data_IF_676572181253
#
_entry.id   IF_676572181253
#
_cell.length_a   1.000
_cell.length_b   1.000
_cell.length_c   1.000
_cell.angle_alpha   90.00
_cell.angle_beta   90.00
_cell.angle_gamma   90.00
#
_symmetry.space_group_name_H-M   'P 1'
#
loop_
_entity.id
_entity.type
_entity.pdbx_description
1 polymer ?
#
# COMPACT_ATOMS: atom_id res chain seq x y z
N UNK A 1 -46.60 -35.28 -26.37
CA UNK A 1 -47.05 -36.26 -25.24
C UNK A 1 -46.04 -36.16 -23.83
N UNK A 2 -46.27 -36.14 -22.89
CA UNK A 2 -45.98 -35.56 -21.65
C UNK A 2 -44.70 -35.66 -21.36
N UNK A 3 -44.41 -34.67 -20.19
CA UNK A 3 -45.08 -33.68 -19.50
C UNK A 3 -44.35 -32.15 -18.79
N UNK A 4 -45.34 -31.34 -19.77
CA UNK A 4 -45.14 -30.16 -18.54
C UNK A 4 -46.32 -30.33 -17.64
N UNK A 5 -45.84 -30.24 -16.05
CA UNK A 5 -46.46 -29.87 -15.00
C UNK A 5 -45.72 -30.59 -13.97
N UNK A 6 -44.51 -29.27 -13.26
CA UNK A 6 -44.18 -29.30 -12.16
C UNK A 6 -44.37 -27.76 -11.58
N UNK A 7 -45.35 -26.95 -11.59
CA UNK A 7 -45.84 -26.25 -10.70
C UNK A 7 -46.76 -26.52 -10.03
N UNK A 8 -47.04 -26.75 -9.07
CA UNK A 8 -47.51 -26.08 -7.95
C UNK A 8 -47.85 -26.43 -6.60
N UNK A 9 -47.75 -26.12 -5.39
CA UNK A 9 -48.11 -26.63 -3.82
C UNK A 9 -46.95 -26.77 -3.13
N UNK A 10 -46.16 -26.62 -2.10
CA UNK A 10 -46.66 -25.63 -0.79
C UNK A 10 -45.05 -25.04 -0.39
N UNK A 11 -45.15 -23.56 0.32
CA UNK A 11 -45.50 -23.34 1.22
C UNK A 11 -46.42 -21.71 1.33
N UNK A 12 -47.44 -21.76 1.76
CA UNK A 12 -47.91 -20.40 2.54
C UNK A 12 -47.82 -19.88 3.92
N UNK A 13 -47.23 -18.58 3.53
CA UNK A 13 -47.63 -17.79 5.11
C UNK A 13 -46.06 -17.52 5.20
N UNK A 14 -45.31 -16.27 5.45
CA UNK A 14 -45.64 -15.18 6.39
C UNK A 14 -44.69 -13.84 6.07
N UNK A 15 -45.47 -12.94 6.18
CA UNK A 15 -44.96 -11.14 6.33
C UNK A 15 -44.52 -10.76 5.59
N UNK A 16 -44.91 -10.29 4.13
CA UNK A 16 -44.86 -8.86 3.65
C UNK A 16 -45.95 -8.11 4.95
N UNK A 17 -45.48 -7.52 6.03
CA UNK A 17 -45.95 -6.79 7.12
C UNK A 17 -45.22 -5.36 6.53
N UNK A 18 -45.71 -4.41 5.88
CA UNK A 18 -44.81 -3.73 5.42
C UNK A 18 -43.99 -2.85 6.40
N UNK A 19 -42.74 -3.00 5.77
CA UNK A 19 -41.86 -1.82 6.58
C UNK A 19 -42.14 -0.66 6.40
N UNK A 20 -42.96 0.22 5.34
CA UNK A 20 -43.90 0.87 5.78
C UNK A 20 -45.06 1.16 6.70
N UNK A 21 -45.65 0.27 7.50
CA UNK A 21 -46.47 0.18 8.58
C UNK A 21 -45.62 0.02 9.79
N UNK A 22 -44.44 0.20 10.35
CA UNK A 22 -43.24 0.04 11.06
C UNK A 22 -42.94 1.36 11.11
N UNK A 23 -42.71 2.34 10.04
CA UNK A 23 -42.34 3.24 9.89
C UNK A 23 -43.30 4.42 10.37
N UNK A 24 -44.30 3.96 9.53
CA UNK A 24 -45.70 4.67 10.17
C UNK A 24 -46.26 4.72 12.12
N UNK A 25 -45.71 3.55 12.53
CA UNK A 25 -46.10 3.35 13.98
C UNK A 25 -45.13 4.08 14.92
N UNK A 26 -43.86 4.25 14.00
CA UNK A 26 -42.81 4.86 14.51
C UNK A 26 -42.84 6.72 14.81
N UNK A 27 -43.46 7.42 13.89
CA UNK A 27 -44.12 8.75 13.71
C UNK A 27 -45.52 8.77 14.21
N UNK A 28 -46.38 8.28 14.22
CA UNK A 28 -47.92 8.38 14.76
C UNK A 28 -47.05 8.22 17.07
N UNK A 29 -46.09 7.92 17.10
CA UNK A 29 -45.60 8.27 18.54
C UNK A 29 -44.82 9.16 18.97
N UNK A 30 -44.79 10.33 17.77
CA UNK A 30 -44.01 11.46 18.24
C UNK A 30 -45.08 13.27 18.31
N UNK A 31 -46.19 12.38 18.49
CA UNK A 31 -47.09 13.07 18.15
C UNK A 31 -48.26 13.02 19.52
N UNK A 32 -48.06 13.50 20.97
CA UNK A 32 -48.31 14.01 22.26
C UNK A 32 -47.17 13.99 23.55
N UNK A 33 -46.91 15.20 23.54
CA UNK A 33 -46.32 14.99 24.63
C UNK A 33 -47.06 14.88 26.03
N UNK A 34 -47.55 14.15 26.49
CA UNK A 34 -48.22 13.82 27.81
C UNK A 34 -46.99 14.58 28.91
N UNK A 35 -47.60 15.17 29.57
CA UNK A 35 -47.02 16.56 30.42
C UNK A 35 -46.59 15.06 31.89
N UNK A 36 -45.69 14.77 31.72
CA UNK A 36 -44.69 14.36 32.40
C UNK A 36 -44.50 14.81 33.92
N UNK A 37 -45.55 15.25 34.56
CA UNK A 37 -44.86 16.08 36.07
C UNK A 37 -43.46 15.00 36.91
N UNK A 38 -42.53 15.75 36.14
CA UNK A 38 -41.11 15.72 37.15
C UNK A 38 -40.98 16.87 38.39
N UNK A 39 -42.09 16.31 39.63
CA UNK A 39 -41.49 16.48 40.90
C UNK A 39 -40.43 17.17 40.79
N UNK A 40 -40.28 18.50 41.01
CA UNK A 40 -39.14 19.51 41.44
C UNK A 40 -38.33 18.80 42.72
N UNK A 41 -37.61 18.09 42.89
CA UNK A 41 -36.66 18.14 43.41
C UNK A 41 -35.23 17.98 43.72
N UNK A 42 -35.07 19.36 43.57
CA UNK A 42 -33.40 19.78 43.36
C UNK A 42 -32.88 21.06 43.33
N UNK A 43 -33.30 22.02 43.45
CA UNK A 43 -33.58 23.19 43.43
C UNK A 43 -32.24 23.99 44.22
N UNK A 44 -31.26 23.65 44.24
CA UNK A 44 -30.45 23.77 45.48
C UNK A 44 -28.86 23.74 44.91
N UNK A 45 -28.42 23.06 43.98
CA UNK A 45 -27.06 23.04 43.27
C UNK A 45 -26.56 24.38 42.15
N UNK A 46 -27.72 24.62 41.61
CA UNK A 46 -27.33 25.34 40.53
C UNK A 46 -27.14 26.79 40.96
N UNK A 47 -27.99 27.33 42.12
CA UNK A 47 -27.70 28.66 43.06
C UNK A 47 -26.17 28.61 43.25
N UNK A 48 -26.32 27.40 44.30
CA UNK A 48 -24.81 28.13 45.12
C UNK A 48 -23.81 28.10 44.10
N UNK A 49 -23.53 27.55 43.26
CA UNK A 49 -22.26 27.32 41.68
C UNK A 49 -21.89 29.55 41.12
N UNK A 50 -23.18 29.71 41.36
CA UNK A 50 -22.86 31.14 40.99
C UNK A 50 -22.60 31.99 41.67
N UNK A 51 -22.41 31.58 43.50
CA UNK A 51 -21.71 32.72 44.27
C UNK A 51 -20.41 32.54 44.58
N UNK A 52 -19.63 31.55 44.08
CA UNK A 52 -18.23 30.98 44.02
C UNK A 52 -17.53 31.29 43.33
N UNK A 53 -17.93 32.06 41.99
CA UNK A 53 -16.90 32.71 41.06
C UNK A 53 -16.89 34.19 41.05
N UNK A 54 -17.02 34.63 42.22
CA UNK A 54 -16.65 36.25 42.55
C UNK A 54 -15.65 36.69 43.43
N UNK A 55 -14.57 34.98 43.63
CA UNK A 55 -13.59 35.76 44.70
C UNK A 55 -12.41 34.62 44.24
N UNK A 56 -11.23 35.51 43.58
CA UNK A 56 -10.32 34.68 43.20
C UNK A 56 -9.58 33.89 42.10
N UNK A 57 -10.32 34.84 40.86
CA UNK A 57 -10.39 34.29 39.68
C UNK A 57 -8.60 33.06 39.45
N UNK A 58 -7.18 33.30 40.27
CA UNK A 58 -6.41 32.76 39.63
C UNK A 58 -6.34 31.23 40.41
N UNK A 59 -6.92 30.65 41.59
CA UNK A 59 -6.42 29.82 42.29
C UNK A 59 -7.63 28.68 41.50
N UNK A 60 -8.77 28.72 40.62
CA UNK A 60 -9.58 28.50 39.72
C UNK A 60 -9.00 27.66 38.67
N UNK A 61 -8.17 28.65 38.20
CA UNK A 61 -7.58 27.77 36.70
C UNK A 61 -6.50 26.99 37.14
N UNK A 62 -5.57 27.37 38.51
CA UNK A 62 -4.42 26.68 39.18
C UNK A 62 -5.11 25.10 39.00
N UNK A 63 -6.36 24.94 40.08
CA UNK A 63 -6.58 23.79 40.18
C UNK A 63 -7.20 22.93 39.05
N UNK A 64 -8.04 23.29 38.04
CA UNK A 64 -7.94 22.62 36.44
C UNK A 64 -6.50 22.48 35.77
N UNK A 65 -5.99 22.96 35.76
CA UNK A 65 -4.75 22.99 35.01
C UNK A 65 -3.73 21.71 35.36
N UNK A 66 -3.55 22.30 37.08
CA UNK A 66 -3.16 20.30 37.86
C UNK A 66 -3.91 19.07 37.58
N UNK A 67 -5.37 19.12 37.43
CA UNK A 67 -5.92 17.65 36.94
C UNK A 67 -5.91 17.56 35.72
N UNK A 68 -5.87 18.73 34.98
CA UNK A 68 -5.07 18.29 33.69
C UNK A 68 -3.76 17.53 33.39
N UNK A 69 -2.78 18.54 33.93
CA UNK A 69 -1.70 17.56 33.78
C UNK A 69 -1.44 16.53 34.47
N UNK A 70 -2.62 16.15 36.02
CA UNK A 70 -2.22 15.02 36.36
C UNK A 70 -2.79 13.93 35.48
N UNK A 71 -3.88 14.08 34.95
CA UNK A 71 -4.73 13.14 34.10
C UNK A 71 -3.85 12.38 33.08
N UNK A 72 -3.13 13.43 32.39
CA UNK A 72 -2.00 13.30 31.40
C UNK A 72 -0.96 12.69 31.93
N UNK A 73 -0.51 12.91 33.10
CA UNK A 73 1.10 12.03 33.67
C UNK A 73 -0.14 11.25 33.77
N UNK A 74 -1.00 10.49 34.65
CA UNK A 74 -1.48 8.88 34.63
C UNK A 74 -1.54 8.21 33.52
N UNK A 75 -1.91 9.31 32.52
CA UNK A 75 -2.31 8.24 31.30
C UNK A 75 -1.08 8.15 30.66
N UNK A 76 0.32 9.15 30.42
CA UNK A 76 1.59 8.72 30.25
C UNK A 76 2.49 7.82 30.82
N UNK A 77 2.09 7.62 32.21
CA UNK A 77 2.45 6.68 32.99
C UNK A 77 1.90 4.92 33.16
N UNK A 78 0.39 5.36 32.72
CA UNK A 78 -0.36 4.22 33.15
C UNK A 78 -0.20 3.51 31.52
N UNK A 79 -0.82 3.81 30.59
CA UNK A 79 -0.38 3.33 29.24
C UNK A 79 1.41 2.68 29.27
N UNK A 80 1.74 1.41 29.50
CA UNK A 80 3.22 0.81 29.44
C UNK A 80 3.39 1.36 28.29
N UNK A 81 4.60 1.51 27.95
CA UNK A 81 5.26 1.91 26.62
C UNK A 81 6.04 0.69 26.39
N UNK A 82 5.48 -0.65 26.30
CA UNK A 82 5.85 -1.66 26.11
C UNK A 82 5.05 -2.63 26.65
N UNK A 83 3.89 -2.81 26.05
CA UNK A 83 3.47 -4.03 26.18
C UNK A 83 3.79 -5.20 25.28
N UNK A 84 4.59 -6.21 25.86
CA UNK A 84 5.31 -7.21 25.69
C UNK A 84 4.29 -7.86 24.94
N UNK A 85 4.17 -8.17 23.75
CA UNK A 85 3.14 -8.70 22.62
C UNK A 85 3.60 -10.24 23.07
N UNK A 86 2.51 -10.54 23.60
CA UNK A 86 1.63 -12.18 24.18
C UNK A 86 2.29 -12.44 22.78
N UNK A 87 3.35 -13.52 22.63
CA UNK A 87 3.87 -14.13 21.20
C UNK A 87 1.93 -15.24 21.16
N UNK A 88 1.56 -14.38 20.26
CA UNK A 88 0.22 -15.68 19.93
C UNK A 88 1.32 -16.38 18.42
N UNK A 89 1.55 -17.75 18.64
CA UNK A 89 1.87 -18.63 18.38
C UNK A 89 0.90 -18.74 16.91
N UNK A 90 0.96 -18.01 15.44
CA UNK A 90 0.19 -18.41 15.03
C UNK A 90 0.93 -19.65 14.43
N UNK A 91 -0.13 -20.73 13.81
CA UNK A 91 0.26 -22.20 13.94
C UNK A 91 0.16 -22.23 12.63
N UNK A 92 1.59 -23.07 12.15
CA UNK A 92 2.60 -23.08 11.15
C UNK A 92 1.33 -23.12 9.71
N UNK A 93 0.56 -23.86 9.44
CA UNK A 93 -0.73 -23.94 8.95
C UNK A 93 -1.33 -22.82 8.27
N UNK A 94 -1.34 -22.12 8.95
CA UNK A 94 -2.34 -20.98 9.14
C UNK A 94 -1.57 -20.24 8.24
N UNK A 95 -0.13 -19.69 8.48
CA UNK A 95 1.29 -19.22 8.19
C UNK A 95 1.62 -19.52 6.33
N UNK A 96 1.16 -20.64 6.44
CA UNK A 96 1.36 -21.20 5.59
C UNK A 96 0.40 -21.13 3.90
N UNK A 97 -1.00 -20.58 4.41
CA UNK A 97 -2.19 -21.09 3.76
C UNK A 97 -2.47 -19.48 3.07
N UNK A 98 -1.47 -18.64 4.36
CA UNK A 98 -1.69 -16.87 4.22
C UNK A 98 -0.28 -16.46 2.62
N UNK A 99 0.73 -17.75 2.95
CA UNK A 99 2.07 -17.17 2.28
C UNK A 99 0.90 -17.59 0.76
N UNK A 100 0.58 -18.65 0.77
CA UNK A 100 0.16 -19.37 -0.85
C UNK A 100 -1.10 -18.52 -1.19
N UNK A 101 -2.09 -17.77 -0.40
CA UNK A 101 -2.88 -17.09 -0.96
C UNK A 101 -2.27 -15.51 -1.16
N UNK A 102 -0.92 -15.22 -0.49
CA UNK A 102 -0.30 -13.72 -1.30
C UNK A 102 0.53 -14.10 -2.06
N UNK A 103 1.23 -15.16 -2.39
CA UNK A 103 1.45 -15.77 -3.83
C UNK A 103 0.44 -15.57 -5.02
N UNK A 104 -0.51 -16.49 -4.61
CA UNK A 104 -1.65 -16.40 -5.74
C UNK A 104 -2.91 -14.95 -6.24
N UNK A 105 -2.41 -14.22 -5.03
CA UNK A 105 -2.81 -12.84 -5.29
C UNK A 105 -1.80 -12.12 -6.38
N UNK A 106 -0.07 -11.48 -5.72
CA UNK A 106 0.79 -11.51 -6.71
C UNK A 106 1.13 -11.92 -8.20
N UNK A 107 0.80 -13.73 -8.33
CA UNK A 107 0.51 -14.13 -9.49
C UNK A 107 -0.39 -13.28 -10.86
N UNK A 108 -1.76 -13.36 -9.75
CA UNK A 108 -2.93 -12.33 -10.61
C UNK A 108 -2.12 -11.33 -11.26
N UNK A 109 -2.34 -10.40 -9.72
CA UNK A 109 -1.53 -9.47 -10.73
C UNK A 109 -0.59 -9.00 -11.52
N UNK A 110 0.19 -9.71 -11.53
CA UNK A 110 1.46 -10.05 -12.47
C UNK A 110 0.86 -10.52 -14.20
N UNK A 111 -0.03 -11.35 -13.78
CA UNK A 111 -0.86 -11.76 -14.90
C UNK A 111 -1.66 -10.95 -16.03
N UNK A 112 -2.18 -10.00 -14.92
CA UNK A 112 -3.63 -8.59 -15.40
C UNK A 112 -2.40 -7.64 -16.49
N UNK A 113 -1.29 -7.45 -15.78
CA UNK A 113 -0.38 -6.30 -16.13
C UNK A 113 0.02 -6.69 -17.50
N UNK A 114 0.39 -8.07 -17.61
CA UNK A 114 1.93 -8.45 -18.33
C UNK A 114 1.01 -8.57 -20.10
N UNK A 115 -0.37 -8.46 -20.47
CA UNK A 115 -1.17 -8.37 -21.78
C UNK A 115 -0.83 -7.39 -22.20
N UNK A 116 -0.73 -6.30 -21.64
CA UNK A 116 -0.97 -4.94 -22.36
C UNK A 116 0.36 -4.55 -22.62
N UNK A 117 1.65 -4.71 -21.89
CA UNK A 117 3.12 -4.48 -22.07
C UNK A 117 3.51 -5.06 -23.33
N UNK A 118 3.40 -6.39 -22.98
CA UNK A 118 4.05 -7.07 -24.51
C UNK A 118 3.48 -6.37 -25.48
N UNK A 119 2.14 -6.56 -25.79
CA UNK A 119 1.52 -6.14 -26.74
C UNK A 119 2.28 -4.55 -27.19
N UNK A 120 2.38 -3.58 -26.34
CA UNK A 120 3.14 -2.71 -26.41
C UNK A 120 4.67 -2.53 -26.88
N UNK A 121 5.41 -3.38 -26.38
CA UNK A 121 6.89 -3.69 -26.91
C UNK A 121 6.87 -4.65 -28.21
N UNK A 122 6.02 -5.40 -28.38
CA UNK A 122 6.04 -6.06 -30.11
C UNK A 122 5.57 -4.80 -30.43
N UNK A 123 4.42 -4.08 -30.45
CA UNK A 123 4.23 -2.90 -31.48
C UNK A 123 5.64 -1.99 -32.06
N UNK A 124 6.45 -1.34 -30.51
CA UNK A 124 7.59 -0.43 -30.83
C UNK A 124 9.31 -1.43 -31.49
N UNK A 125 9.16 -3.07 -31.12
CA UNK A 125 9.87 -3.81 -31.88
C UNK A 125 9.76 -3.98 -33.60
N UNK A 126 8.59 -3.82 -33.95
CA UNK A 126 8.37 -4.22 -35.24
C UNK A 126 8.71 -2.40 -35.97
N UNK A 127 8.51 -1.17 -35.17
CA UNK A 127 9.08 -0.02 -35.76
C UNK A 127 10.49 0.17 -36.27
N UNK A 128 10.55 1.31 -37.29
CA UNK A 128 11.70 1.76 -37.17
C UNK A 128 12.40 2.84 -36.09
N UNK A 129 12.95 1.94 -35.05
CA UNK A 129 13.83 1.99 -33.99
C UNK A 129 15.46 3.07 -34.06
N UNK A 130 15.51 4.15 -33.43
CA UNK A 130 16.83 4.52 -33.41
C UNK A 130 17.72 3.69 -32.67
N UNK A 131 18.95 3.88 -32.49
CA UNK A 131 19.35 2.79 -31.56
C UNK A 131 19.46 2.70 -30.12
N UNK A 132 19.02 3.73 -29.47
CA UNK A 132 19.39 4.06 -28.21
C UNK A 132 17.99 3.75 -27.90
N UNK A 133 16.55 3.68 -28.80
CA UNK A 133 15.34 3.59 -28.46
C UNK A 133 15.07 1.44 -28.53
N UNK A 134 15.93 1.02 -29.25
CA UNK A 134 15.90 -0.38 -29.92
C UNK A 134 16.52 -0.79 -28.39
N UNK A 135 17.62 -0.16 -27.73
CA UNK A 135 18.08 -0.78 -26.99
C UNK A 135 17.54 -1.05 -25.46
N UNK A 136 16.59 0.21 -25.30
CA UNK A 136 15.55 0.17 -24.23
C UNK A 136 14.45 -0.78 -24.45
N UNK A 137 13.89 -0.86 -25.41
CA UNK A 137 13.07 -2.14 -26.11
C UNK A 137 13.62 -3.55 -25.64
N UNK A 138 14.54 -3.91 -26.11
CA UNK A 138 15.03 -5.16 -25.88
C UNK A 138 15.40 -5.37 -24.33
N UNK A 139 15.58 -4.49 -23.62
CA UNK A 139 16.05 -4.26 -22.22
C UNK A 139 14.46 -4.89 -21.76
N UNK A 140 13.65 -3.75 -22.16
CA UNK A 140 12.57 -3.95 -21.54
C UNK A 140 11.35 -5.72 -21.73
N UNK A 141 11.85 -5.92 -22.67
CA UNK A 141 11.57 -7.47 -23.72
C UNK A 141 12.35 -8.47 -22.68
N UNK A 142 13.78 -8.14 -21.65
CA UNK A 142 14.64 -9.07 -21.26
C UNK A 142 13.60 -9.09 -20.11
N UNK A 143 13.52 -7.86 -19.36
CA UNK A 143 12.95 -7.78 -18.14
C UNK A 143 11.33 -8.32 -17.72
N UNK A 144 10.47 -8.55 -19.14
CA UNK A 144 9.17 -9.02 -19.26
C UNK A 144 9.08 -10.44 -18.95
N UNK A 145 10.04 -10.64 -19.75
CA UNK A 145 10.76 -11.97 -20.68
C UNK A 145 11.05 -12.95 -18.90
N UNK A 146 11.80 -12.36 -18.16
CA UNK A 146 12.44 -12.69 -16.96
C UNK A 146 11.18 -13.12 -15.77
N UNK A 147 10.04 -11.89 -15.86
CA UNK A 147 9.17 -11.37 -15.00
C UNK A 147 8.23 -12.91 -15.19
N UNK A 148 7.98 -12.77 -16.27
CA UNK A 148 7.04 -14.02 -17.13
C UNK A 148 7.46 -15.52 -16.38
N UNK A 149 9.16 -15.69 -16.51
CA UNK A 149 9.52 -16.73 -16.04
C UNK A 149 8.96 -17.39 -14.54
N UNK A 150 9.35 -16.23 -13.81
CA UNK A 150 9.51 -16.39 -12.20
C UNK A 150 7.85 -16.52 -11.75
N UNK A 151 7.19 -15.05 -12.68
CA UNK A 151 6.10 -15.68 -11.93
C UNK A 151 5.18 -17.64 -12.32
N UNK A 152 5.65 -18.10 -13.32
CA UNK A 152 5.03 -19.04 -13.98
C UNK A 152 5.60 -20.41 -13.75
N UNK A 153 6.65 -20.03 -12.88
CA UNK A 153 7.82 -21.30 -11.94
C UNK A 153 6.44 -20.97 -10.30
N UNK A 154 6.53 -22.57 -10.58
CA UNK A 154 5.68 -22.97 -8.74
C UNK A 154 6.43 -23.14 -8.06
N UNK A 155 7.74 -23.08 -7.80
CA UNK A 155 8.64 -22.90 -7.27
C UNK A 155 8.90 -21.41 -6.72
N UNK A 156 8.60 -20.36 -7.17
CA UNK A 156 8.99 -19.09 -6.94
C UNK A 156 8.13 -18.79 -5.28
N UNK A 157 9.14 -18.37 -4.78
CA UNK A 157 8.96 -17.64 -3.33
C UNK A 157 8.20 -16.27 -3.51
N UNK A 158 8.18 -15.85 -2.37
CA UNK A 158 7.44 -14.03 -1.86
C UNK A 158 8.31 -13.43 -2.40
N UNK A 159 9.77 -13.66 -2.37
CA UNK A 159 11.09 -12.77 -2.84
C UNK A 159 11.25 -12.58 -4.47
N UNK A 160 10.99 -13.80 -5.25
CA UNK A 160 10.72 -13.73 -6.26
C UNK A 160 9.96 -13.12 -6.75
N UNK A 161 8.44 -13.33 -6.40
CA UNK A 161 7.09 -12.78 -7.00
C UNK A 161 7.39 -11.44 -6.89
N UNK A 162 7.96 -10.17 -5.58
CA UNK A 162 7.82 -9.36 -5.54
C UNK A 162 8.95 -8.50 -6.81
N UNK A 163 10.13 -9.95 -7.51
CA UNK A 163 11.26 -9.32 -8.15
C UNK A 163 10.33 -9.30 -9.53
N UNK A 164 9.55 -10.23 -9.92
CA UNK A 164 8.76 -10.07 -10.97
C UNK A 164 8.05 -9.04 -11.05
N UNK A 165 7.30 -8.37 -10.15
CA UNK A 165 6.97 -7.09 -10.12
C UNK A 165 7.49 -5.76 -10.68
N UNK A 166 8.52 -5.77 -10.11
CA UNK A 166 9.91 -4.96 -10.41
C UNK A 166 10.06 -4.97 -11.23
N UNK A 167 10.77 -6.40 -12.16
CA UNK A 167 10.60 -6.39 -13.52
C UNK A 167 9.70 -6.08 -14.16
N UNK A 168 8.46 -6.11 -14.44
CA UNK A 168 7.19 -5.90 -14.97
C UNK A 168 7.28 -4.14 -14.92
N UNK A 169 7.63 -3.79 -13.50
CA UNK A 169 7.87 -2.37 -13.81
C UNK A 169 8.82 -1.56 -14.96
N UNK A 170 10.11 -1.78 -14.97
CA UNK A 170 10.98 -1.87 -15.77
C UNK A 170 10.11 -2.14 -17.00
N UNK A 171 10.06 -3.23 -17.42
CA UNK A 171 9.08 -3.15 -18.53
C UNK A 171 8.44 -2.40 -19.18
N UNK A 172 7.75 -2.16 -18.14
CA UNK A 172 6.07 -0.88 -18.31
C UNK A 172 7.01 0.52 -18.61
N UNK A 173 7.88 1.04 -17.94
CA UNK A 173 9.01 2.05 -17.62
C UNK A 173 9.90 2.27 -19.46
N UNK A 174 10.02 1.12 -19.80
CA UNK A 174 10.79 0.88 -20.97
C UNK A 174 9.69 1.06 -22.14
N UNK A 175 8.62 0.84 -22.30
CA UNK A 175 7.59 1.07 -23.09
C UNK A 175 7.41 2.29 -23.11
N UNK A 176 6.82 3.04 -21.94
CA UNK A 176 6.49 4.46 -21.93
C UNK A 176 7.43 5.48 -22.19
N UNK A 177 9.19 5.20 -21.74
CA UNK A 177 10.26 5.80 -22.49
C UNK A 177 9.99 5.62 -24.06
N UNK A 178 10.21 4.62 -24.65
CA UNK A 178 9.94 4.51 -25.78
C UNK A 178 8.84 5.23 -26.80
N UNK A 179 8.01 4.57 -26.05
CA UNK A 179 6.85 5.95 -26.98
C UNK A 179 6.77 7.25 -26.64
N UNK A 180 7.17 7.39 -25.56
CA UNK A 180 7.33 9.04 -25.59
C UNK A 180 8.73 9.66 -26.75
N UNK A 181 9.78 9.24 -26.30
CA UNK A 181 10.72 9.50 -27.67
C UNK A 181 10.06 9.48 -29.17
N UNK A 182 9.94 8.33 -29.60
CA UNK A 182 9.06 8.16 -30.95
C UNK A 182 8.21 9.88 -30.69
N UNK A 183 7.48 10.00 -30.03
CA UNK A 183 6.55 11.10 -29.99
C UNK A 183 7.38 12.33 -30.23
N UNK A 184 8.54 12.76 -29.59
CA UNK A 184 9.26 13.76 -29.21
C UNK A 184 9.85 14.14 -30.97
N UNK A 185 10.71 12.82 -31.45
CA UNK A 185 11.20 13.11 -32.37
C UNK A 185 10.56 12.85 -33.84
N UNK A 186 8.97 12.69 -33.45
CA UNK A 186 8.02 13.29 -34.44
C UNK A 186 7.80 14.58 -34.06
N UNK A 187 7.85 15.16 -33.22
CA UNK A 187 7.43 16.95 -33.15
C UNK A 187 8.69 17.71 -33.35
N UNK A 188 10.30 17.48 -33.55
CA UNK A 188 11.02 17.78 -33.77
C UNK A 188 11.53 18.67 -35.38
N UNK A 189 10.14 18.19 -35.74
CA UNK A 189 10.67 18.72 -37.52
C UNK A 189 9.95 19.99 -37.16
N UNK A 190 9.03 21.02 -36.43
CA UNK A 190 8.27 21.94 -36.55
C UNK A 190 8.07 23.15 -35.23
N UNK A 191 9.18 23.29 -35.01
CA UNK A 191 9.61 24.30 -33.82
C UNK A 191 10.88 24.29 -33.68
N UNK A 192 11.33 25.77 -35.12
CA UNK A 192 12.29 26.03 -35.27
C UNK A 192 11.56 28.03 -35.13
N UNK A 193 11.23 28.28 -33.97
CA UNK A 193 10.89 29.75 -33.81
C UNK A 193 9.53 29.68 -32.58
N UNK A 194 10.52 30.15 -31.76
CA UNK A 194 10.18 31.34 -30.49
C UNK A 194 9.46 30.44 -28.75
N UNK A 195 10.47 30.62 -27.94
CA UNK A 195 9.56 30.70 -26.95
C UNK A 195 11.09 30.27 -25.94
N UNK A 196 11.93 30.94 -25.18
CA UNK A 196 12.50 30.20 -23.90
C UNK A 196 11.98 30.13 -22.80
N UNK A 197 11.49 28.44 -22.61
CA UNK A 197 11.36 28.18 -21.19
C UNK A 197 12.42 27.17 -21.06
N UNK A 198 13.50 26.95 -20.92
CA UNK A 198 14.58 25.70 -20.88
C UNK A 198 14.86 26.04 -19.31
N UNK A 199 14.84 24.57 -18.66
CA UNK A 199 15.61 24.59 -17.28
C UNK A 199 14.62 24.56 -16.13
N UNK A 200 13.75 23.70 -16.19
CA UNK A 200 13.42 22.82 -15.43
C UNK A 200 13.68 21.14 -15.95
N UNK A 201 15.07 20.67 -15.49
CA UNK A 201 15.74 20.03 -16.41
C UNK A 201 14.86 18.37 -16.18
N UNK A 202 14.12 17.77 -17.64
CA UNK A 202 14.17 16.53 -17.80
C UNK A 202 15.07 15.71 -17.39
N UNK A 203 15.80 15.62 -16.21
CA UNK A 203 15.87 14.13 -15.81
C UNK A 203 15.32 13.48 -16.42
N UNK A 204 15.88 12.63 -17.68
CA UNK A 204 15.40 11.50 -18.27
C UNK A 204 14.86 10.03 -17.43
N UNK A 205 13.77 10.49 -17.42
CA UNK A 205 12.57 9.82 -16.05
C UNK A 205 13.24 8.24 -16.06
N UNK A 206 14.41 8.27 -15.43
CA UNK A 206 14.63 6.90 -14.96
C UNK A 206 13.32 6.17 -14.37
N UNK A 207 13.36 4.71 -14.61
CA UNK A 207 11.96 4.01 -14.59
C UNK A 207 12.34 4.30 -12.90
N UNK A 208 10.38 4.44 -12.48
CA UNK A 208 10.05 4.55 -11.18
C UNK A 208 10.49 3.87 -10.21
N UNK A 209 11.74 3.92 -9.34
CA UNK A 209 12.01 3.03 -8.65
C UNK A 209 11.17 2.67 -7.41
N UNK A 210 11.00 1.19 -7.76
CA UNK A 210 9.90 0.69 -5.73
C UNK A 210 10.66 0.81 -4.40
N UNK A 211 10.00 0.67 -3.85
CA UNK A 211 10.44 0.90 -2.76
C UNK A 211 10.99 -0.67 -2.45
N UNK A 212 12.45 -0.06 -2.03
CA UNK A 212 13.12 -1.37 -1.60
C UNK A 212 12.61 -2.11 -0.22
N UNK A 213 12.20 -1.82 0.52
CA UNK A 213 11.96 -2.28 2.16
C UNK A 213 10.49 -3.48 1.67
N UNK A 214 9.73 -2.75 0.98
CA UNK A 214 8.75 -3.74 0.38
C UNK A 214 8.28 -3.18 -0.54
N UNK A 215 8.51 -3.99 -1.79
CA UNK A 215 8.21 -3.62 -3.55
C UNK A 215 6.64 -3.48 -4.01
N UNK A 216 5.89 -4.40 -2.78
CA UNK A 216 4.80 -4.07 -2.60
C UNK A 216 4.13 -2.79 -2.30
N UNK A 217 4.83 -1.75 -1.78
CA UNK A 217 4.26 -0.33 -1.77
C UNK A 217 4.10 0.97 -2.57
N UNK A 218 4.79 -0.09 -4.05
CA UNK A 218 4.58 1.14 -4.97
C UNK A 218 5.81 1.78 -5.05
N UNK A 219 5.58 3.22 -6.22
CA UNK A 219 6.62 3.77 -6.50
C UNK A 219 7.58 4.65 -5.13
N UNK A 220 8.87 4.42 -4.80
CA UNK A 220 9.82 5.38 -4.04
C UNK A 220 9.82 7.00 -3.91
N UNK A 221 9.86 8.04 -3.06
CA UNK A 221 9.66 9.04 -3.40
C UNK A 221 11.30 9.49 -3.39
N UNK A 222 12.45 8.94 -1.97
CA UNK A 222 13.31 9.57 -1.65
C UNK A 222 14.20 8.29 -1.58
N UNK A 223 15.65 8.19 -1.61
CA UNK A 223 16.42 7.57 -0.35
C UNK A 223 16.29 7.75 0.98
N UNK A 224 16.70 6.81 1.69
CA UNK A 224 16.19 6.98 3.19
C UNK A 224 18.04 6.08 3.50
N UNK A 225 18.42 6.31 4.57
CA UNK A 225 19.85 5.12 5.40
C UNK A 225 18.91 4.78 6.65
N UNK A 226 19.11 3.22 6.25
CA UNK A 226 18.09 2.60 7.38
C UNK A 226 19.26 1.20 7.86
N UNK A 227 19.11 1.60 9.33
CA UNK A 227 20.08 0.32 9.83
C UNK A 227 18.95 -1.08 10.23
N UNK A 228 19.10 -2.59 9.21
CA UNK A 228 18.86 -3.21 9.80
C UNK A 228 19.18 -4.46 10.75
N UNK A 229 18.50 -4.91 11.51
CA UNK A 229 18.94 -5.76 12.68
C UNK A 229 19.13 -6.82 11.91
N UNK A 230 20.27 -7.01 12.79
CA UNK A 230 20.79 -8.80 11.75
C UNK A 230 21.84 -8.11 10.64
N UNK A 231 21.84 -7.30 10.53
CA UNK A 231 22.93 -6.76 9.21
C UNK A 231 24.00 -5.37 10.03
N UNK A 232 25.50 -5.41 9.55
CA UNK A 232 26.34 -4.53 10.00
C UNK A 232 26.72 -3.59 9.03
N UNK A 233 26.02 -2.07 9.55
CA UNK A 233 26.01 -0.94 9.06
C UNK A 233 24.86 -0.59 8.55
N UNK A 234 24.48 0.52 8.14
CA UNK A 234 23.63 1.10 7.20
C UNK A 234 23.29 1.09 5.61
N UNK A 235 22.01 0.81 4.73
CA UNK A 235 21.55 0.91 3.61
C UNK A 235 21.47 2.03 3.14
N UNK A 236 21.71 3.10 2.44
CA UNK A 236 20.44 3.20 1.73
C UNK A 236 20.14 2.95 0.54
N UNK A 237 18.31 3.19 0.55
CA UNK A 237 17.26 2.36 0.42
C UNK A 237 16.63 3.73 -0.76
N UNK A 238 15.80 3.34 -1.49
CA UNK A 238 14.66 3.79 -2.58
C UNK A 238 13.46 3.76 -1.39
N UNK A 239 12.83 4.75 -0.38
CA UNK A 239 11.50 4.43 0.17
C UNK A 239 10.31 5.09 -0.28
N UNK A 240 9.29 4.36 -0.50
CA UNK A 240 7.99 4.75 -0.51
C UNK A 240 7.60 6.06 1.09
N UNK A 241 6.37 6.59 0.71
CA UNK A 241 5.58 7.69 1.55
C UNK A 241 5.58 7.11 2.85
N UNK A 242 4.95 6.12 2.65
CA UNK A 242 4.75 5.03 4.08
C UNK A 242 5.80 5.21 4.94
N UNK A 243 6.41 4.50 4.38
CA UNK A 243 8.16 3.78 4.81
C UNK A 243 9.10 5.07 5.26
N UNK A 244 9.16 5.93 4.47
CA UNK A 244 9.65 7.14 4.62
C UNK A 244 9.08 8.28 6.54
N UNK A 245 7.49 7.94 6.15
CA UNK A 245 6.96 8.21 7.38
C UNK A 245 6.80 7.42 8.71
N UNK A 246 7.36 5.99 8.66
CA UNK A 246 7.61 5.14 9.64
C UNK A 246 8.45 5.54 9.94
N UNK A 247 9.83 5.73 8.82
CA UNK A 247 11.35 6.33 9.67
C UNK A 247 10.95 7.50 10.72
N UNK A 248 10.62 8.67 9.87
CA UNK A 248 10.25 9.74 10.82
C UNK A 248 9.57 9.57 11.85
N UNK A 249 8.75 8.74 11.78
CA UNK A 249 7.94 8.79 12.98
C UNK A 249 8.72 7.42 14.27
N UNK A 250 9.76 6.87 13.54
CA UNK A 250 10.71 5.74 15.12
C UNK A 250 10.10 4.77 14.83
N UNK A 251 9.63 4.81 14.04
CA UNK A 251 8.60 3.57 13.80
C UNK A 251 9.08 2.14 13.07
N UNK A 252 9.34 0.75 13.57
CA UNK A 252 9.98 -0.08 12.76
C UNK A 252 9.43 -0.25 11.63
N UNK A 253 10.52 -0.42 10.80
CA UNK A 253 10.63 -0.31 9.51
C UNK A 253 10.28 -2.33 8.55
N UNK A 254 8.70 -2.26 7.58
CA UNK A 254 8.44 -3.30 7.69
C UNK A 254 9.04 -4.12 6.44
N UNK A 255 9.86 -4.71 6.79
CA UNK A 255 10.75 -4.97 5.45
C UNK A 255 9.74 -6.27 5.09
N UNK A 256 9.52 -6.48 3.22
CA UNK A 256 9.01 -7.82 2.86
C UNK A 256 9.87 -8.42 3.57
N UNK A 257 9.39 -9.71 4.34
CA UNK A 257 9.88 -11.42 4.69
C UNK A 257 9.18 -12.23 4.22
N UNK A 258 10.31 -12.97 3.96
CA UNK A 258 10.27 -14.66 3.42
C UNK A 258 10.45 -15.98 4.20
N UNK A 259 9.63 -16.91 4.63
CA UNK A 259 9.98 -17.46 5.54
C UNK A 259 10.12 -16.90 6.51
N UNK A 260 9.82 -15.85 7.04
CA UNK A 260 9.72 -15.11 8.78
C UNK A 260 11.35 -14.51 8.77
N UNK A 261 12.15 -14.15 7.78
CA UNK A 261 13.38 -13.60 8.01
C UNK A 261 13.08 -12.70 7.24
N UNK A 262 13.53 -10.93 7.14
CA UNK A 262 13.83 -9.75 5.93
C UNK A 262 14.24 -10.19 4.80
N UNK A 263 13.95 -10.01 3.89
CA UNK A 263 14.47 -10.49 2.52
C UNK A 263 15.97 -10.03 2.30
N UNK A 264 16.44 -9.19 2.46
CA UNK A 264 17.30 -8.34 3.21
C UNK A 264 18.54 -8.74 3.69
N UNK A 265 18.55 -9.54 4.45
CA UNK A 265 19.18 -10.32 5.30
C UNK A 265 19.45 -11.86 4.69
N UNK A 266 18.72 -12.33 3.09
CA UNK A 266 18.93 -13.45 2.59
C UNK A 266 20.43 -13.49 1.86
N UNK A 267 20.43 -14.34 1.19
CA UNK A 267 21.62 -14.08 -0.20
C UNK A 267 21.29 -14.93 -1.51
N UNK A 268 19.99 -14.00 -2.05
CA UNK A 268 19.73 -13.68 -2.80
C UNK A 268 19.51 -13.11 -3.92
N UNK A 269 19.69 -12.61 -5.23
CA UNK A 269 20.05 -11.52 -5.73
C UNK A 269 18.89 -10.13 -5.68
N UNK A 270 18.01 -10.51 -5.23
CA UNK A 270 16.75 -9.24 -4.91
C UNK A 270 17.37 -8.59 -3.61
N UNK A 271 18.28 -9.39 -2.46
CA UNK A 271 18.83 -8.93 -1.31
C UNK A 271 20.38 -8.14 -2.08
N UNK A 272 20.43 -8.41 -2.82
CA UNK A 272 21.84 -7.72 -3.69
C UNK A 272 21.35 -6.48 -4.18
N UNK A 273 20.74 -6.98 -5.16
CA UNK A 273 20.17 -5.53 -5.91
C UNK A 273 19.22 -4.75 -5.05
N UNK A 274 19.03 -4.72 -3.97
CA UNK A 274 17.84 -4.02 -2.85
C UNK A 274 16.37 -4.28 -4.07
N UNK A 275 16.30 -4.48 -4.82
CA UNK A 275 15.24 -4.60 -6.18
C UNK A 275 15.29 -3.54 -7.38
N UNK A 276 16.23 -3.46 -7.87
CA UNK A 276 16.51 -2.41 -8.59
C UNK A 276 16.80 -1.06 -7.60
N UNK A 277 16.97 -1.21 -6.01
CA UNK A 277 17.51 0.32 -5.34
C UNK A 277 19.04 0.60 -5.46
N UNK A 278 19.58 -0.64 -6.13
CA UNK A 278 21.25 -0.21 -6.31
C UNK A 278 21.93 0.74 -7.76
N UNK A 279 22.53 0.72 -7.49
CA UNK A 279 23.11 1.45 -9.05
C UNK A 279 23.59 0.20 -9.82
N UNK A 280 23.68 -0.78 -9.89
CA UNK A 280 23.72 -2.28 -10.77
C UNK A 280 21.90 -2.44 -11.20
N UNK A 281 22.56 -2.90 -12.77
CA UNK A 281 21.37 -3.20 -13.30
C UNK A 281 20.30 -4.49 -12.66
N UNK A 282 19.32 -4.51 -12.34
CA UNK A 282 18.38 -5.77 -11.66
C UNK A 282 18.06 -6.81 -12.53
N UNK A 283 18.24 -6.65 -13.61
CA UNK A 283 18.18 -7.48 -14.85
C UNK A 283 18.72 -8.49 -15.06
N UNK A 284 19.98 -7.55 -15.55
CA UNK A 284 21.77 -8.35 -16.25
C UNK A 284 21.85 -9.31 -14.50
N UNK A 285 21.74 -8.84 -13.51
CA UNK A 285 22.45 -9.14 -11.78
C UNK A 285 21.11 -11.06 -11.87
N UNK A 286 20.04 -10.38 -12.09
CA UNK A 286 19.17 -11.87 -12.37
C UNK A 286 19.47 -12.83 -13.46
N UNK A 287 19.81 -12.46 -14.47
CA UNK A 287 20.41 -13.01 -15.61
C UNK A 287 20.92 -14.01 -15.24
N UNK A 288 22.08 -12.98 -14.85
CA UNK A 288 23.63 -13.68 -14.23
C UNK A 288 23.45 -14.98 -12.84
N UNK A 289 22.38 -14.63 -11.51
CA UNK A 289 22.29 -15.21 -11.00
C UNK A 289 21.60 -16.37 -11.28
N UNK A 290 20.75 -16.62 -12.25
CA UNK A 290 20.00 -17.52 -12.98
C UNK A 290 20.94 -18.62 -14.00
N UNK A 291 22.01 -18.06 -14.23
CA UNK A 291 22.78 -18.64 -15.27
C UNK A 291 23.66 -19.37 -14.21
N UNK A 292 24.03 -19.03 -12.75
CA UNK A 292 24.99 -19.40 -11.98
C UNK A 292 24.23 -20.89 -11.60
N UNK A 293 23.00 -20.99 -11.45
CA UNK A 293 21.59 -21.57 -10.66
C UNK A 293 21.58 -23.15 -11.49
N UNK A 294 21.94 -23.30 -13.01
CA UNK A 294 21.53 -23.95 -14.27
C UNK A 294 22.82 -24.82 -13.80
#
# INVERSE_FOLDING_TARGET
YLLAEQFYSTRTGTDTESVLGRVRQGLEGLEDPQPVEFSSRGSGFVQELQYQVAVSPLRTFAIAMLLVVVVAAILWFAIPRGARRKRYRIPKAIAQAASAADRGAMRRALGEDALGVVERLEKLQTGSLDSETADLVEHGLDAYGLARRIADDGASREDDLAGAMVLMGIAEAAVTRAESALRSGSRGSRRASGGALSLRGAKAAEAPRLCSIDPRHGPAKREIDVSVTGRTGSLTVPACAKCLHDEKSDNPLRWLTVGGKPYVLRDTVWAKTLYGGTREDVVDAVVEARARAS
#
